data_IF_575341124732
#
_entry.id   IF_575341124732
#
_cell.length_a   1.000
_cell.length_b   1.000
_cell.length_c   1.000
_cell.angle_alpha   90.00
_cell.angle_beta   90.00
_cell.angle_gamma   90.00
#
_symmetry.space_group_name_H-M   'P 1'
#
loop_
_entity.id
_entity.type
_entity.pdbx_description
1 polymer ?
#
# COMPACT_ATOMS: atom_id res chain seq x y z
N UNK A 1 14.55 13.23 -56.28
CA UNK A 1 14.78 12.42 -55.18
C UNK A 1 15.23 12.89 -53.69
N UNK A 2 14.11 12.97 -52.72
CA UNK A 2 13.97 13.62 -51.58
C UNK A 2 13.92 12.59 -50.53
N UNK A 3 14.83 12.28 -49.75
CA UNK A 3 15.04 11.39 -49.27
C UNK A 3 13.92 11.40 -47.76
N UNK A 4 12.61 10.95 -47.79
CA UNK A 4 11.83 11.19 -46.45
C UNK A 4 12.51 10.51 -44.72
N UNK A 5 12.82 11.03 -44.56
CA UNK A 5 13.45 10.87 -42.73
C UNK A 5 11.90 11.12 -42.12
N UNK A 6 11.27 10.30 -41.94
CA UNK A 6 10.56 9.85 -41.05
C UNK A 6 10.93 9.68 -39.83
N UNK A 7 10.62 10.58 -38.96
CA UNK A 7 10.75 11.19 -37.25
C UNK A 7 9.83 9.73 -36.52
N UNK A 8 10.79 9.18 -36.73
CA UNK A 8 9.64 7.79 -35.89
C UNK A 8 10.34 8.19 -34.13
N UNK A 9 9.65 9.20 -34.21
CA UNK A 9 9.07 9.61 -32.73
C UNK A 9 8.05 8.53 -32.07
N UNK A 10 8.89 7.23 -31.25
CA UNK A 10 8.28 6.23 -30.94
C UNK A 10 7.57 6.28 -29.81
N UNK A 11 6.40 6.93 -29.49
CA UNK A 11 5.11 6.85 -28.51
C UNK A 11 5.07 6.01 -27.96
N UNK A 12 5.34 5.41 -26.97
CA UNK A 12 5.91 4.41 -26.69
C UNK A 12 4.25 3.73 -25.94
N UNK A 13 3.87 3.41 -27.13
CA UNK A 13 2.11 2.93 -26.83
C UNK A 13 2.15 2.25 -25.44
N UNK A 14 1.45 2.33 -24.55
CA UNK A 14 1.48 1.54 -22.85
C UNK A 14 0.75 0.24 -23.83
N UNK A 15 1.54 -1.13 -23.21
CA UNK A 15 0.31 -2.00 -23.35
C UNK A 15 -0.66 -1.81 -23.17
N UNK A 16 -1.72 -2.55 -24.04
CA UNK A 16 -3.53 -2.79 -23.21
C UNK A 16 -3.15 -3.56 -22.43
N UNK A 17 -4.46 -4.09 -21.66
CA UNK A 17 -4.62 -5.40 -21.05
C UNK A 17 -3.45 -5.93 -20.23
N UNK A 18 -2.42 -5.23 -20.06
CA UNK A 18 -1.57 -5.98 -19.21
C UNK A 18 -1.72 -6.77 -18.14
N UNK A 19 -2.69 -6.57 -17.42
CA UNK A 19 -2.99 -6.89 -15.84
C UNK A 19 -4.81 -6.84 -16.33
N UNK A 20 -4.82 -8.05 -15.51
CA UNK A 20 -6.64 -8.05 -15.08
C UNK A 20 -6.56 -7.27 -14.12
N UNK A 21 -8.60 -7.37 -13.74
CA UNK A 21 -9.04 -6.31 -12.66
C UNK A 21 -8.90 -7.15 -11.57
N UNK A 22 -9.11 -8.66 -11.33
CA UNK A 22 -8.47 -9.05 -10.27
C UNK A 22 -7.04 -8.90 -9.77
N UNK A 23 -6.07 -8.58 -10.89
CA UNK A 23 -4.19 -8.61 -10.33
C UNK A 23 -4.92 -7.06 -9.60
N UNK A 24 -5.41 -6.13 -10.12
CA UNK A 24 -5.28 -4.76 -9.78
C UNK A 24 -6.17 -4.86 -8.37
N UNK A 25 -6.71 -4.70 -8.39
CA UNK A 25 -7.71 -5.30 -6.59
C UNK A 25 -7.48 -5.55 -6.19
N UNK A 26 -6.55 -6.60 -6.38
CA UNK A 26 -5.53 -7.51 -5.13
C UNK A 26 -4.01 -6.68 -4.84
N UNK A 27 -3.73 -5.80 -5.88
CA UNK A 27 -2.53 -5.00 -5.52
C UNK A 27 -3.10 -3.96 -4.55
N UNK A 28 -4.38 -3.36 -4.69
CA UNK A 28 -4.81 -2.22 -4.05
C UNK A 28 -5.14 -2.91 -2.73
N UNK A 29 -5.73 -3.92 -2.33
CA UNK A 29 -5.75 -4.61 -1.12
C UNK A 29 -4.78 -4.98 -0.01
N UNK A 30 -3.21 -5.15 -1.40
CA UNK A 30 -2.19 -5.52 -0.58
C UNK A 30 -1.22 -4.00 -0.28
N UNK A 31 -1.44 -3.23 -0.93
CA UNK A 31 -0.88 -2.01 -0.29
C UNK A 31 -1.29 -1.05 0.41
N UNK A 32 -2.48 -1.63 0.82
CA UNK A 32 -3.33 -0.83 2.23
C UNK A 32 -2.96 -2.06 3.60
N UNK A 33 -2.48 -2.94 3.11
CA UNK A 33 -2.20 -4.00 4.01
C UNK A 33 -2.83 -4.01 5.62
N UNK A 34 -4.30 -4.54 5.02
CA UNK A 34 -4.90 -4.57 6.28
C UNK A 34 -4.73 -4.83 7.22
N UNK A 35 -3.91 -6.40 7.81
CA UNK A 35 -3.43 -6.80 8.64
C UNK A 35 -2.69 -5.79 9.62
N UNK A 36 -1.74 -5.36 8.95
CA UNK A 36 -0.54 -4.52 9.83
C UNK A 36 -1.28 -3.39 10.11
N UNK A 37 -2.47 -2.73 9.52
CA UNK A 37 -3.10 -1.62 9.93
C UNK A 37 -4.42 -1.91 11.02
N UNK A 38 -4.68 -3.24 10.94
CA UNK A 38 -5.57 -3.72 12.41
C UNK A 38 -4.66 -3.78 13.60
N UNK A 39 -3.54 -4.29 13.36
CA UNK A 39 -2.41 -4.99 14.27
C UNK A 39 -1.64 -3.45 15.17
N UNK A 40 -1.56 -2.31 14.54
CA UNK A 40 -0.32 -1.18 14.60
C UNK A 40 -1.12 0.13 14.73
N UNK A 41 -2.35 0.33 13.90
CA UNK A 41 -2.83 1.69 14.00
C UNK A 41 -3.73 1.62 14.89
N UNK A 42 -4.59 0.51 14.84
CA UNK A 42 -5.61 0.66 15.80
C UNK A 42 -5.63 0.76 17.34
N UNK A 43 -4.31 0.08 18.15
CA UNK A 43 -4.18 0.19 19.40
C UNK A 43 -3.90 1.83 19.93
N UNK A 44 -3.02 2.66 18.54
CA UNK A 44 -2.32 3.51 18.63
C UNK A 44 -3.64 4.75 18.87
N UNK A 45 -4.79 4.69 18.31
CA UNK A 45 -5.94 5.03 17.85
C UNK A 45 -6.85 5.25 19.18
N UNK A 46 -6.52 3.66 19.59
CA UNK A 46 -7.86 3.39 20.79
C UNK A 46 -7.00 4.04 21.63
N UNK A 47 -5.66 4.25 22.02
CA UNK A 47 -4.90 4.91 23.00
C UNK A 47 -5.20 6.66 22.91
N UNK A 48 -5.08 6.99 22.07
CA UNK A 48 -5.30 8.61 21.36
C UNK A 48 -6.71 9.13 21.18
N UNK A 49 -7.47 8.66 20.99
CA UNK A 49 -8.95 8.53 21.00
C UNK A 49 -9.86 7.98 22.23
N UNK A 50 -9.34 7.15 22.64
CA UNK A 50 -10.27 6.67 23.87
C UNK A 50 -11.92 6.29 23.40
N UNK A 51 -12.54 6.17 23.77
CA UNK A 51 -13.94 6.20 23.22
C UNK A 51 -14.71 6.59 22.07
N UNK A 52 -13.73 7.83 21.80
CA UNK A 52 -14.50 7.88 20.37
C UNK A 52 -13.69 7.84 18.97
N UNK A 53 -12.78 6.82 19.26
CA UNK A 53 -12.53 5.72 18.18
C UNK A 53 -13.15 5.67 17.27
N UNK A 54 -14.59 4.80 17.40
CA UNK A 54 -15.46 4.76 16.35
C UNK A 54 -16.22 5.56 15.75
N UNK A 55 -16.03 6.97 16.27
CA UNK A 55 -16.50 8.09 15.87
C UNK A 55 -15.13 8.82 14.78
N UNK A 56 -14.14 8.94 14.78
CA UNK A 56 -13.23 8.81 14.08
C UNK A 56 -12.87 8.32 12.81
N UNK A 57 -13.34 6.59 12.76
CA UNK A 57 -13.48 5.93 11.76
C UNK A 57 -14.30 6.15 11.47
N UNK A 58 -15.34 6.60 11.36
CA UNK A 58 -16.84 6.86 10.86
C UNK A 58 -16.53 7.93 9.91
N UNK A 59 -16.26 9.43 10.79
CA UNK A 59 -15.84 10.64 9.56
C UNK A 59 -13.93 10.40 8.52
N UNK A 60 -13.30 9.58 9.10
CA UNK A 60 -12.12 9.22 8.15
C UNK A 60 -12.65 8.02 6.97
N UNK A 61 -14.07 7.73 7.42
CA UNK A 61 -14.30 6.95 6.10
C UNK A 61 -15.30 7.79 4.99
N UNK A 62 -15.89 8.39 5.60
CA UNK A 62 -16.65 9.46 4.84
C UNK A 62 -15.69 10.49 4.29
N UNK A 63 -14.65 11.10 4.64
CA UNK A 63 -13.58 11.72 3.87
C UNK A 63 -12.96 10.53 3.22
N UNK A 64 -12.56 9.97 3.09
CA UNK A 64 -11.61 9.01 1.98
C UNK A 64 -12.55 8.17 1.38
N UNK A 65 -14.29 7.94 1.61
CA UNK A 65 -14.77 7.64 0.48
C UNK A 65 -14.93 8.80 -0.85
N UNK A 66 -15.57 10.48 -0.10
CA UNK A 66 -15.21 11.92 -1.09
C UNK A 66 -14.48 11.81 -2.21
N UNK A 67 -12.51 11.81 -1.03
CA UNK A 67 -11.40 11.90 -1.71
C UNK A 67 -11.75 10.62 -3.18
N UNK A 68 -11.78 8.75 -2.53
CA UNK A 68 -11.75 7.94 -3.85
C UNK A 68 -12.60 8.02 -4.68
N UNK A 69 -13.81 8.70 -4.77
CA UNK A 69 -14.92 9.26 -5.58
C UNK A 69 -14.71 10.52 -6.78
N UNK A 70 -14.13 11.54 -6.18
CA UNK A 70 -12.75 12.45 -6.38
C UNK A 70 -11.94 11.87 -7.54
N UNK A 71 -10.92 10.70 -7.20
CA UNK A 71 -10.15 10.28 -7.74
C UNK A 71 -10.60 9.43 -9.19
N UNK A 72 -11.48 8.68 -8.21
CA UNK A 72 -12.17 7.98 -9.78
C UNK A 72 -13.08 8.43 -10.64
N UNK A 73 -13.51 9.88 -10.58
CA UNK A 73 -13.81 10.55 -11.58
C UNK A 73 -13.03 11.04 -12.71
N UNK A 74 -11.76 11.93 -12.14
CA UNK A 74 -10.62 11.94 -12.82
C UNK A 74 -10.16 11.24 -13.27
N UNK A 75 -9.94 9.69 -13.33
CA UNK A 75 -9.32 8.98 -13.76
C UNK A 75 -10.34 8.02 -14.97
N UNK A 76 -11.19 8.53 -14.93
CA UNK A 76 -12.67 7.99 -16.28
C UNK A 76 -12.39 9.10 -16.83
N UNK A 77 -11.96 10.17 -16.85
CA UNK A 77 -12.32 11.68 -17.81
C UNK A 77 -10.74 11.90 -18.10
N UNK A 78 -10.01 11.08 -17.66
CA UNK A 78 -8.10 12.02 -17.72
C UNK A 78 -7.31 10.41 -17.69
N UNK A 79 -7.28 9.16 -18.44
CA UNK A 79 -6.61 8.53 -18.21
C UNK A 79 -5.42 8.61 -18.51
N UNK A 80 -4.16 8.54 -17.62
CA UNK A 80 -2.89 9.50 -17.44
C UNK A 80 -1.99 8.35 -16.80
N UNK A 81 -1.00 8.19 -17.02
CA UNK A 81 0.15 7.67 -16.46
C UNK A 81 0.61 8.18 -15.45
N UNK A 82 0.55 9.68 -15.38
CA UNK A 82 1.09 10.17 -14.54
C UNK A 82 0.42 10.63 -12.95
N UNK A 83 -0.71 9.86 -13.05
CA UNK A 83 -1.84 9.40 -11.38
C UNK A 83 -1.78 10.70 -11.40
N UNK A 84 -1.69 11.01 -9.87
CA UNK A 84 -2.23 12.36 -9.06
C UNK A 84 -1.18 13.39 -9.43
N UNK A 85 -0.37 13.50 -10.00
CA UNK A 85 0.42 14.85 -10.79
C UNK A 85 -0.52 15.24 -12.13
N UNK A 86 -1.02 14.17 -12.68
CA UNK A 86 -1.87 14.65 -13.35
C UNK A 86 -2.91 15.66 -13.48
N UNK A 87 -3.16 15.04 -12.65
CA UNK A 87 -4.51 15.58 -11.92
C UNK A 87 -4.52 16.81 -11.10
N UNK A 88 -3.30 16.79 -10.40
CA UNK A 88 -3.01 17.46 -9.83
C UNK A 88 -2.98 19.15 -10.57
N UNK A 89 -2.08 19.06 -11.89
CA UNK A 89 -1.49 20.13 -12.45
C UNK A 89 -2.64 20.06 -13.33
N UNK A 90 -3.80 19.33 -13.82
CA UNK A 90 -4.73 19.99 -14.41
C UNK A 90 -6.09 20.82 -13.71
N UNK A 91 -6.48 20.45 -12.67
CA UNK A 91 -6.90 20.64 -11.54
C UNK A 91 -6.50 22.18 -11.21
N UNK A 92 -5.86 22.19 -10.91
CA UNK A 92 -5.05 23.12 -9.82
C UNK A 92 -3.79 24.05 -10.37
N UNK A 93 -3.19 23.40 -11.32
CA UNK A 93 -2.04 24.30 -12.10
C UNK A 93 -0.48 23.63 -11.78
N UNK A 94 0.47 24.05 -12.74
CA UNK A 94 1.79 23.37 -12.07
C UNK A 94 2.42 23.18 -11.09
N UNK A 95 1.99 24.43 -10.36
CA UNK A 95 2.58 24.40 -8.84
C UNK A 95 2.74 23.53 -7.66
N UNK A 96 0.96 23.12 -8.21
CA UNK A 96 0.29 22.10 -7.44
C UNK A 96 0.34 21.00 -7.62
N UNK A 97 0.44 20.26 -9.09
CA UNK A 97 1.30 19.07 -9.40
C UNK A 97 2.71 18.80 -9.34
N UNK A 98 3.37 19.87 -9.41
CA UNK A 98 4.76 20.06 -8.50
C UNK A 98 5.28 19.38 -6.74
N UNK A 99 4.13 20.17 -6.30
CA UNK A 99 4.03 20.18 -5.04
C UNK A 99 3.36 18.40 -4.58
N UNK A 100 2.30 18.23 -5.52
CA UNK A 100 1.84 16.71 -5.47
C UNK A 100 2.95 15.77 -5.45
N UNK A 101 3.95 15.78 -6.50
CA UNK A 101 4.65 14.77 -6.82
C UNK A 101 5.73 14.71 -6.13
N UNK A 102 6.15 16.01 -5.56
CA UNK A 102 7.22 15.41 -4.50
C UNK A 102 6.66 15.13 -2.68
N UNK A 103 5.27 15.21 -2.82
CA UNK A 103 4.50 14.92 -1.70
C UNK A 103 4.75 13.42 -1.52
N UNK A 104 4.48 13.26 -2.80
CA UNK A 104 4.00 11.57 -2.81
C UNK A 104 5.31 10.68 -3.44
N UNK A 105 6.35 11.20 -4.03
CA UNK A 105 7.77 10.82 -4.16
C UNK A 105 8.24 10.59 -2.30
N UNK A 106 8.22 11.42 -1.53
CA UNK A 106 8.38 11.40 -0.32
C UNK A 106 7.89 10.43 0.51
N UNK A 107 6.72 10.08 0.46
CA UNK A 107 5.58 8.88 0.95
C UNK A 107 6.58 7.56 0.59
N UNK A 108 6.43 7.65 -0.48
CA UNK A 108 7.13 6.47 -1.42
C UNK A 108 8.28 5.72 -0.92
N UNK A 109 9.16 6.92 -0.81
CA UNK A 109 10.15 6.27 -0.08
C UNK A 109 10.67 5.98 1.96
N UNK A 110 9.74 6.88 2.36
CA UNK A 110 8.97 6.11 3.66
C UNK A 110 8.60 5.60 4.40
N UNK A 111 7.45 5.37 3.34
CA UNK A 111 6.37 4.28 3.81
C UNK A 111 6.99 3.13 3.67
N UNK A 112 7.44 2.74 2.82
CA UNK A 112 7.82 0.92 2.47
C UNK A 112 8.85 0.99 3.37
N UNK A 113 10.22 1.57 3.47
CA UNK A 113 11.01 1.82 4.36
C UNK A 113 10.67 1.70 6.49
N UNK A 114 9.94 2.28 6.79
CA UNK A 114 8.70 2.13 7.55
C UNK A 114 8.14 0.92 7.88
N UNK A 115 7.51 0.00 6.70
CA UNK A 115 7.12 -1.12 7.03
C UNK A 115 8.49 -2.03 6.88
N UNK A 116 9.21 -1.86 6.34
CA UNK A 116 10.31 -2.63 6.44
C UNK A 116 10.77 -3.35 7.64
N UNK A 117 11.24 -2.11 8.15
CA UNK A 117 11.69 -1.76 9.63
C UNK A 117 10.99 -2.41 10.85
N UNK A 118 9.73 -2.18 10.44
CA UNK A 118 8.60 -2.30 11.34
C UNK A 118 8.34 -3.90 11.50
N UNK A 119 8.23 -4.96 10.18
CA UNK A 119 8.71 -5.83 10.05
C UNK A 119 9.51 -7.01 10.59
N UNK A 120 10.75 -6.18 10.28
CA UNK A 120 11.99 -6.37 11.22
C UNK A 120 11.85 -6.37 12.77
N UNK A 121 11.30 -5.26 12.93
CA UNK A 121 10.82 -5.59 14.92
C UNK A 121 9.80 -6.51 15.28
N UNK A 122 8.89 -6.51 14.80
CA UNK A 122 7.97 -7.48 15.00
C UNK A 122 8.24 -9.05 15.08
N UNK A 123 9.01 -9.41 14.05
CA UNK A 123 9.81 -10.88 13.88
C UNK A 123 11.09 -11.53 15.24
N UNK A 124 11.82 -9.74 14.93
CA UNK A 124 12.60 -9.92 16.44
C UNK A 124 12.31 -9.92 17.61
N UNK A 125 10.85 -9.38 18.08
CA UNK A 125 10.57 -9.21 19.42
C UNK A 125 9.50 -10.47 19.25
N UNK A 126 9.26 -11.08 18.53
CA UNK A 126 8.14 -12.56 18.44
C UNK A 126 9.41 -13.96 18.72
N UNK A 127 10.20 -13.49 18.64
CA UNK A 127 11.87 -15.05 18.04
C UNK A 127 11.99 -14.57 19.25
N UNK A 128 12.03 -13.47 19.94
CA UNK A 128 13.01 -13.49 21.45
C UNK A 128 11.92 -13.49 22.78
N UNK A 129 10.72 -13.66 22.32
CA UNK A 129 9.24 -13.79 23.47
C UNK A 129 9.35 -15.19 23.52
N UNK A 130 9.78 -16.21 22.17
CA UNK A 130 9.23 -17.75 22.20
C UNK A 130 10.36 -18.68 22.26
N UNK A 131 11.24 -18.08 21.62
CA UNK A 131 12.82 -18.76 21.82
C UNK A 131 13.56 -18.41 23.16
N UNK A 132 13.79 -17.06 23.41
CA UNK A 132 14.29 -16.25 24.14
C UNK A 132 15.75 -16.10 23.44
N UNK A 133 16.26 -16.04 22.36
CA UNK A 133 16.60 -15.68 21.47
C UNK A 133 16.89 -14.27 20.99
N UNK A 134 17.89 -13.28 21.65
CA UNK A 134 17.22 -11.90 20.73
C UNK A 134 18.68 -11.09 19.84
N UNK A 135 17.70 -11.61 18.62
CA UNK A 135 18.38 -11.22 17.00
C UNK A 135 18.29 -9.71 16.92
N UNK A 136 19.21 -8.90 16.08
CA UNK A 136 18.60 -7.77 16.04
C UNK A 136 17.86 -7.55 15.06
N UNK A 137 16.89 -6.98 14.97
CA UNK A 137 15.94 -6.50 14.23
C UNK A 137 15.74 -6.03 12.67
N UNK A 138 16.87 -5.28 12.91
CA UNK A 138 17.82 -5.09 11.33
C UNK A 138 18.13 -6.02 10.39
N UNK A 139 18.52 -6.81 10.99
CA UNK A 139 18.82 -8.43 10.32
C UNK A 139 17.85 -9.31 9.09
N UNK A 140 16.27 -8.89 10.15
CA UNK A 140 15.16 -9.25 9.22
C UNK A 140 15.12 -8.18 8.76
N UNK A 141 14.99 -6.85 8.64
CA UNK A 141 14.44 -5.66 7.89
C UNK A 141 15.64 -5.92 6.47
N UNK A 142 16.77 -6.24 6.96
CA UNK A 142 17.83 -6.55 5.23
C UNK A 142 17.44 -7.79 4.97
N UNK A 143 17.18 -8.54 5.33
CA UNK A 143 16.61 -9.81 4.80
C UNK A 143 15.50 -9.85 3.63
N UNK A 144 14.37 -9.41 4.51
CA UNK A 144 12.90 -8.50 4.02
C UNK A 144 13.35 -7.89 2.50
N UNK A 145 14.36 -6.59 3.05
CA UNK A 145 14.52 -5.88 1.82
C UNK A 145 15.30 -6.98 0.53
N UNK A 146 15.97 -7.66 0.86
CA UNK A 146 16.83 -8.64 0.21
C UNK A 146 15.86 -9.39 -1.15
N UNK A 147 14.70 -10.12 -0.19
CA UNK A 147 13.93 -11.32 -0.66
C UNK A 147 13.32 -9.75 -1.44
N UNK A 148 12.61 -8.86 -1.13
CA UNK A 148 11.93 -7.77 -1.94
C UNK A 148 12.85 -7.05 -3.67
N UNK A 149 13.78 -6.76 -3.17
CA UNK A 149 14.81 -6.30 -4.29
C UNK A 149 14.73 -7.76 -5.35
N UNK A 150 15.24 -9.25 -4.80
CA UNK A 150 15.19 -10.47 -5.75
C UNK A 150 14.00 -10.62 -6.56
N UNK A 151 12.81 -10.19 -5.71
CA UNK A 151 11.54 -10.19 -6.33
C UNK A 151 11.36 -9.41 -7.39
N UNK A 152 12.05 -7.87 -7.51
CA UNK A 152 11.67 -7.15 -8.12
C UNK A 152 12.22 -7.16 -9.67
N UNK A 153 13.30 -7.56 -9.56
CA UNK A 153 14.56 -8.25 -10.56
C UNK A 153 13.91 -9.38 -11.27
N UNK A 154 12.87 -10.28 -10.41
CA UNK A 154 12.79 -11.35 -11.62
C UNK A 154 11.66 -10.68 -12.60
N UNK A 155 10.84 -9.58 -11.91
CA UNK A 155 10.00 -8.85 -12.97
C UNK A 155 8.77 -8.65 -12.77
N UNK A 156 7.80 -7.80 -13.28
CA UNK A 156 6.83 -7.68 -12.95
C UNK A 156 5.49 -8.57 -12.24
N UNK A 157 5.58 -9.42 -13.40
CA UNK A 157 4.71 -11.04 -13.53
C UNK A 157 4.70 -11.91 -12.02
N UNK A 158 5.94 -11.96 -11.96
CA UNK A 158 6.46 -12.68 -11.01
C UNK A 158 5.97 -12.10 -9.42
N UNK A 159 6.00 -10.37 -9.08
CA UNK A 159 6.03 -9.61 -8.34
C UNK A 159 4.36 -9.74 -7.82
N UNK A 160 3.67 -9.60 -8.86
CA UNK A 160 2.00 -9.92 -9.53
C UNK A 160 1.59 -10.61 -8.66
N UNK A 161 2.03 -11.89 -9.25
CA UNK A 161 1.81 -13.49 -8.63
C UNK A 161 1.86 -13.80 -7.35
N UNK A 162 3.19 -12.89 -6.65
CA UNK A 162 3.52 -13.60 -5.05
C UNK A 162 2.72 -12.12 -4.26
N UNK A 163 2.11 -11.10 -4.85
CA UNK A 163 1.36 -10.09 -4.10
C UNK A 163 -0.22 -10.71 -4.20
N UNK A 164 -0.93 -11.30 -4.71
CA UNK A 164 -1.79 -11.92 -4.74
C UNK A 164 -2.27 -12.88 -3.74
N UNK A 165 -0.97 -13.66 -3.80
CA UNK A 165 -1.16 -14.76 -2.94
C UNK A 165 -1.00 -14.65 -1.37
N UNK A 166 -0.09 -13.58 -1.06
CA UNK A 166 0.19 -13.47 0.22
C UNK A 166 -1.22 -12.58 0.48
N UNK A 167 -1.81 -11.75 -0.55
CA UNK A 167 -3.14 -10.96 -0.37
C UNK A 167 -4.20 -11.69 0.06
N UNK A 168 -4.31 -12.91 -0.30
CA UNK A 168 -5.67 -14.09 -0.43
C UNK A 168 -4.95 -14.93 0.56
N UNK A 169 -3.69 -14.98 1.38
CA UNK A 169 -3.65 -15.59 2.80
C UNK A 169 -3.69 -14.59 4.21
N UNK A 170 -3.77 -13.37 3.77
CA UNK A 170 -4.01 -11.93 4.95
C UNK A 170 -5.47 -12.18 4.56
N UNK A 171 -6.41 -11.84 3.95
CA UNK A 171 -7.26 -11.67 3.68
C UNK A 171 -8.52 -13.25 4.58
N UNK A 172 -7.58 -14.48 4.16
CA UNK A 172 -7.87 -15.83 4.83
C UNK A 172 -7.91 -15.66 6.32
N UNK A 173 -7.01 -14.81 6.88
CA UNK A 173 -6.44 -15.08 8.03
C UNK A 173 -6.93 -14.19 8.99
N UNK A 174 -7.39 -12.75 8.11
CA UNK A 174 -8.17 -11.72 8.92
C UNK A 174 -9.73 -12.67 8.95
N UNK A 175 -10.15 -12.74 7.89
CA UNK A 175 -11.40 -13.33 8.25
C UNK A 175 -11.62 -14.70 9.16
N UNK A 176 -10.73 -15.35 9.35
CA UNK A 176 -10.97 -16.54 10.03
C UNK A 176 -10.81 -16.44 11.68
N UNK A 177 -10.00 -14.79 11.75
CA UNK A 177 -10.01 -14.80 13.11
C UNK A 177 -11.26 -13.76 14.04
N UNK A 178 -12.07 -14.73 14.21
CA UNK A 178 -13.51 -14.21 14.77
C UNK A 178 -12.82 -13.99 16.21
N UNK A 179 -13.00 -12.70 16.82
CA UNK A 179 -13.14 -12.06 17.76
C UNK A 179 -13.56 -13.15 19.09
N UNK A 180 -12.89 -13.65 20.38
CA UNK A 180 -13.14 -14.50 21.05
C UNK A 180 -15.19 -13.94 21.57
N UNK A 181 -15.72 -14.69 22.11
CA UNK A 181 -17.40 -14.25 22.31
C UNK A 181 -17.05 -13.89 23.54
N UNK A 182 -17.93 -12.59 23.79
CA UNK A 182 -17.41 -11.93 24.67
C UNK A 182 -17.53 -11.52 26.34
N UNK A 183 -18.33 -13.25 26.24
CA UNK A 183 -18.09 -13.97 27.21
C UNK A 183 -17.09 -14.32 28.13
N UNK A 184 -16.03 -13.82 27.37
CA UNK A 184 -14.36 -14.23 28.12
C UNK A 184 -13.69 -13.04 29.04
N UNK A 185 -15.04 -11.85 29.24
CA UNK A 185 -14.03 -10.32 29.91
C UNK A 185 -14.86 -10.40 31.53
N UNK A 186 -14.48 -10.93 32.77
CA UNK A 186 -14.88 -10.42 33.81
C UNK A 186 -15.71 -9.49 34.00
N UNK A 187 -16.95 -9.40 34.33
CA UNK A 187 -17.53 -8.27 34.72
C UNK A 187 -17.29 -7.82 35.95
N UNK A 188 -16.70 -6.52 35.47
CA UNK A 188 -16.72 -5.74 37.27
C UNK A 188 -17.84 -4.67 37.01
#
# INVERSE_FOLDING_TARGET
>A
MTAETASNTGTARLRRNVLDLPQVVFQGITHIAPSINVVFTFPIIALKAGPAMPISFLLTTIVCYFIGNTVSQFSQYMPSSGGYYSFATRGLGDRSGFMTTWSYLIYDIIGPAGAIGFLGYLVSTTINDAFGVSIPWWIFALATFAIVWVLTHFGIKLSMRTTVIFGAIEMAITTNHQPAPHSAWPSR
#
